data_IF_679287248250
#
_entry.id   IF_679287248250
#
_cell.length_a   1.000
_cell.length_b   1.000
_cell.length_c   1.000
_cell.angle_alpha   90.00
_cell.angle_beta   90.00
_cell.angle_gamma   90.00
#
_symmetry.space_group_name_H-M   'P 1'
#
loop_
_entity.id
_entity.type
_entity.pdbx_description
1 polymer ?
#
# COMPACT_ATOMS: atom_id res chain seq x y z
N UNK A 1 -11.28 -16.69 17.54
CA UNK A 1 -10.41 -17.08 16.26
C UNK A 1 -9.29 -15.69 16.49
N UNK A 2 -8.09 -15.91 16.81
CA UNK A 2 -7.31 -14.84 16.71
C UNK A 2 -7.23 -14.34 15.12
N UNK A 3 -6.81 -12.63 15.12
CA UNK A 3 -6.16 -12.58 13.74
C UNK A 3 -5.15 -12.02 13.53
N UNK A 4 -4.38 -12.39 12.44
CA UNK A 4 -3.50 -11.79 12.38
C UNK A 4 -3.15 -10.34 11.83
N UNK A 5 -2.37 -9.23 12.18
CA UNK A 5 -2.41 -8.38 11.34
C UNK A 5 -1.32 -8.16 10.66
N UNK A 6 -1.29 -7.66 9.27
CA UNK A 6 -0.05 -7.70 8.40
C UNK A 6 -0.30 -5.88 7.66
N UNK A 7 0.95 -6.01 7.50
CA UNK A 7 1.62 -4.36 6.76
C UNK A 7 1.90 -5.31 5.30
N UNK A 8 1.47 -4.40 5.04
CA UNK A 8 1.73 -4.14 3.43
C UNK A 8 2.28 -2.60 2.62
N UNK A 9 3.48 -2.45 2.24
CA UNK A 9 3.80 -1.60 1.79
C UNK A 9 4.39 -1.28 0.06
N UNK A 10 3.83 0.00 -0.30
CA UNK A 10 4.27 0.08 -1.75
C UNK A 10 5.61 1.29 -1.71
N UNK A 11 6.85 1.25 -2.38
CA UNK A 11 7.57 1.98 -2.68
C UNK A 11 7.70 2.46 -3.91
N UNK A 12 7.59 3.94 -3.73
CA UNK A 12 7.33 4.44 -5.43
C UNK A 12 8.63 5.51 -5.71
N UNK A 13 8.61 5.94 -6.81
CA UNK A 13 9.34 7.48 -6.98
C UNK A 13 8.61 8.70 -6.96
N UNK A 14 8.38 9.42 -6.06
CA UNK A 14 7.89 10.47 -6.62
C UNK A 14 6.29 10.30 -5.74
N UNK A 15 5.66 11.64 -5.29
CA UNK A 15 4.63 11.80 -5.15
C UNK A 15 3.23 11.21 -5.65
N UNK A 16 3.26 11.55 -6.85
CA UNK A 16 1.78 10.32 -7.75
C UNK A 16 1.75 9.62 -7.83
N UNK A 17 2.68 8.96 -7.71
CA UNK A 17 2.81 7.62 -8.05
C UNK A 17 2.50 7.06 -6.27
N UNK A 18 2.58 7.23 -5.47
CA UNK A 18 2.77 6.64 -4.03
C UNK A 18 0.89 7.22 -3.74
N UNK A 19 0.88 8.36 -3.82
CA UNK A 19 -0.92 8.71 -3.78
C UNK A 19 -2.25 7.50 -4.82
N UNK A 20 -1.53 7.03 -6.38
CA UNK A 20 -2.09 6.41 -7.37
C UNK A 20 -2.40 5.33 -6.86
N UNK A 21 -1.27 4.52 -5.85
CA UNK A 21 -0.95 3.33 -5.54
C UNK A 21 -1.52 2.76 -4.25
N UNK A 22 -1.55 4.04 -3.23
CA UNK A 22 -2.87 4.06 -2.00
C UNK A 22 -4.11 3.99 -2.58
N UNK A 23 -4.64 4.81 -3.37
CA UNK A 23 -6.10 4.86 -3.82
C UNK A 23 -6.29 3.45 -4.08
N UNK A 24 -5.47 2.72 -5.16
CA UNK A 24 -5.63 1.41 -5.80
C UNK A 24 -5.79 0.86 -4.32
N UNK A 25 -4.91 0.46 -3.45
CA UNK A 25 -4.68 -0.31 -2.17
C UNK A 25 -5.96 -0.66 -1.68
N UNK A 26 -6.38 0.66 -1.31
CA UNK A 26 -7.82 0.88 -0.17
C UNK A 26 -8.81 0.71 -0.81
N UNK A 27 -9.39 0.72 -2.23
CA UNK A 27 -10.53 0.22 -3.07
C UNK A 27 -10.42 -0.76 -3.49
N UNK A 28 -9.28 -1.93 -3.36
CA UNK A 28 -9.10 -2.97 -3.67
C UNK A 28 -9.26 -4.19 -2.36
N UNK A 29 -9.04 -3.75 -1.10
CA UNK A 29 -8.92 -4.49 -0.20
C UNK A 29 -10.02 -3.65 0.83
N UNK A 30 -10.40 -4.72 2.25
CA UNK A 30 -10.34 -3.65 3.60
C UNK A 30 -9.39 -3.79 4.17
N UNK A 31 -8.10 -2.56 3.82
CA UNK A 31 -7.22 -2.12 4.79
C UNK A 31 -6.82 -0.65 5.28
N UNK A 32 -6.30 -0.67 6.24
CA UNK A 32 -6.36 0.80 6.98
C UNK A 32 -5.50 1.34 6.42
N UNK A 33 -5.38 3.03 5.98
CA UNK A 33 -4.47 3.34 5.79
C UNK A 33 -3.58 3.70 6.73
N UNK A 34 -2.24 3.38 7.49
CA UNK A 34 -1.25 3.88 7.88
C UNK A 34 -0.53 5.63 7.56
N UNK A 35 -0.33 5.44 6.81
CA UNK A 35 0.64 6.28 6.37
C UNK A 35 1.67 6.23 5.40
N UNK A 36 2.34 7.23 5.54
CA UNK A 36 2.92 7.40 3.90
C UNK A 36 4.89 7.58 4.86
N UNK A 37 5.66 7.30 4.28
CA UNK A 37 7.31 7.57 5.14
C UNK A 37 7.86 7.71 3.70
N UNK A 38 8.86 9.04 4.03
CA UNK A 38 9.77 9.13 3.14
C UNK A 38 11.05 7.92 3.32
N UNK A 39 11.10 7.89 2.06
CA UNK A 39 12.42 6.95 2.38
C UNK A 39 14.26 7.76 2.08
N UNK A 40 14.17 7.80 1.09
CA UNK A 40 15.56 8.34 0.64
C UNK A 40 15.42 8.44 -1.31
N UNK A 41 16.12 9.27 -1.49
CA UNK A 41 16.23 10.22 -2.86
C UNK A 41 14.88 10.14 -3.79
N UNK A 42 14.08 10.58 -3.46
CA UNK A 42 13.14 10.78 -4.22
C UNK A 42 11.38 9.68 -3.62
N UNK A 43 11.78 8.51 -2.85
CA UNK A 43 11.33 7.43 -3.03
C UNK A 43 10.12 7.43 -1.60
N UNK A 44 9.41 7.50 -1.96
CA UNK A 44 8.15 7.14 -0.76
C UNK A 44 7.95 6.39 -0.28
N UNK A 45 6.89 5.51 0.13
CA UNK A 45 6.48 4.19 0.75
C UNK A 45 5.31 4.74 1.40
N UNK A 46 4.40 4.21 0.75
CA UNK A 46 2.98 3.85 1.67
C UNK A 46 2.50 2.73 2.50
N UNK A 47 2.25 2.96 3.32
CA UNK A 47 1.99 1.73 4.25
C UNK A 47 0.32 1.75 4.82
N UNK A 48 -0.17 0.44 4.44
CA UNK A 48 -1.81 -0.04 5.15
C UNK A 48 -1.21 -1.34 6.06
N UNK A 49 -2.52 -1.43 6.88
CA UNK A 49 -3.25 -2.69 7.60
C UNK A 49 -4.07 -3.49 7.42
N UNK A 50 -3.72 -4.40 7.61
CA UNK A 50 -5.23 -5.38 7.34
C UNK A 50 -4.84 -7.38 7.72
N UNK A 51 -5.52 -7.63 7.62
CA UNK A 51 -5.00 -9.26 8.07
C UNK A 51 -4.25 -9.21 6.62
N UNK A 52 -3.47 -10.52 6.61
CA UNK A 52 -2.21 -10.55 5.49
C UNK A 52 -2.81 -10.78 3.86
N UNK A 53 -3.88 -11.71 3.65
CA UNK A 53 -4.96 -11.28 2.22
C UNK A 53 -5.35 -10.35 1.94
N UNK A 54 -5.76 -9.79 2.76
CA UNK A 54 -6.22 -8.18 2.36
C UNK A 54 -5.10 -7.31 2.29
N UNK A 55 -3.95 -7.26 2.64
CA UNK A 55 -2.37 -6.88 2.60
C UNK A 55 -2.22 -7.08 1.34
N UNK A 56 -1.71 -9.03 0.89
CA UNK A 56 -1.50 -9.18 -0.79
C UNK A 56 -2.00 -8.65 -1.24
N UNK A 57 -3.41 -9.10 -1.18
CA UNK A 57 -4.48 -7.95 -2.50
C UNK A 57 -4.78 -6.50 -2.74
N UNK A 58 -4.21 -5.48 -1.71
CA UNK A 58 -4.47 -4.31 -1.58
C UNK A 58 -2.58 -4.10 -2.39
N UNK A 59 -1.39 -4.96 -1.84
CA UNK A 59 -0.49 -4.82 -2.23
C UNK A 59 -0.65 -4.92 -3.97
N UNK A 60 -1.37 -6.27 -4.75
CA UNK A 60 -1.15 -6.47 -5.80
C UNK A 60 -1.47 -5.27 -6.61
N UNK A 61 -2.71 -4.86 -6.01
CA UNK A 61 -3.74 -3.97 -6.71
C UNK A 61 -2.64 -2.50 -7.19
N UNK A 62 -2.36 -2.09 -5.58
CA UNK A 62 -1.45 -1.05 -5.77
C UNK A 62 -0.18 -0.72 -6.85
N UNK A 63 0.53 -2.12 -7.16
CA UNK A 63 1.61 -2.15 -8.01
C UNK A 63 0.91 -2.21 -9.32
N UNK A 64 -0.46 -2.98 -9.57
CA UNK A 64 -0.27 -2.91 -11.04
C UNK A 64 -1.36 -1.42 -11.31
N UNK A 65 -1.63 -0.22 -10.56
CA UNK A 65 -1.90 0.57 -11.04
C UNK A 65 -1.20 1.29 -11.38
N UNK A 66 0.47 1.05 -10.68
CA UNK A 66 1.46 2.05 -11.28
C UNK A 66 1.85 1.61 -11.98
N UNK A 67 2.01 0.52 -12.31
CA UNK A 67 2.71 -0.24 -13.54
C UNK A 67 1.81 0.13 -14.72
N UNK A 68 0.55 0.49 -14.90
CA UNK A 68 -0.20 0.60 -15.95
C UNK A 68 0.37 1.96 -16.70
#
# INVERSE_FOLDING_TARGET
>A
MERYEAIGSIETFGLVFVLEAADAMCKAADVELIGYENVASGYISVLVRGDVGACKTAVDAGVKAVEA
#
